data_IF_402142048419
#
_entry.id   IF_402142048419
#
_cell.length_a   1.000
_cell.length_b   1.000
_cell.length_c   1.000
_cell.angle_alpha   90.00
_cell.angle_beta   90.00
_cell.angle_gamma   90.00
#
_symmetry.space_group_name_H-M   'P 1'
#
loop_
_entity.id
_entity.type
_entity.pdbx_description
1 polymer ?
#
# COMPACT_ATOMS: atom_id res chain seq x y z
N UNK A 1 -12.37 18.16 18.69
CA UNK A 1 -12.37 18.13 17.48
C UNK A 1 -11.00 18.25 16.78
N UNK A 2 -10.29 17.98 17.65
CA UNK A 2 -8.74 18.41 17.27
C UNK A 2 -8.17 17.64 16.21
N UNK A 3 -9.26 16.16 15.91
CA UNK A 3 -8.10 14.86 15.23
C UNK A 3 -9.42 14.86 14.28
N UNK A 4 -10.24 15.96 13.56
CA UNK A 4 -10.84 15.72 12.36
C UNK A 4 -9.77 15.46 11.12
N UNK A 5 -9.90 14.51 10.59
CA UNK A 5 -9.12 14.48 9.41
C UNK A 5 -9.31 16.20 8.35
N UNK A 6 -7.79 16.52 8.12
CA UNK A 6 -7.66 17.19 7.51
C UNK A 6 -7.55 19.08 8.16
N UNK A 7 -7.94 18.83 9.43
CA UNK A 7 -7.56 19.89 10.73
C UNK A 7 -6.55 20.07 10.12
N UNK A 8 -6.38 21.52 10.96
CA UNK A 8 -5.12 22.21 10.82
C UNK A 8 -3.64 21.20 11.57
N UNK A 9 -4.79 20.77 13.10
CA UNK A 9 -3.63 20.17 13.90
C UNK A 9 -3.31 18.85 13.18
N UNK A 10 -4.25 18.14 12.63
CA UNK A 10 -3.81 17.12 11.38
C UNK A 10 -3.01 16.88 10.87
N UNK A 11 -3.21 18.40 9.97
CA UNK A 11 -2.02 18.49 8.82
C UNK A 11 -0.41 18.61 9.52
N UNK A 12 -0.61 19.74 10.39
CA UNK A 12 0.91 20.11 11.22
C UNK A 12 1.48 18.45 11.44
N UNK A 13 0.64 17.36 12.47
CA UNK A 13 1.26 16.37 12.81
C UNK A 13 1.96 15.49 11.39
N UNK A 14 0.75 15.62 10.37
CA UNK A 14 0.74 14.92 9.21
C UNK A 14 2.19 15.29 8.56
N UNK A 15 3.00 16.36 8.66
CA UNK A 15 3.77 17.27 7.96
C UNK A 15 4.95 17.03 9.02
N UNK A 16 4.85 16.92 10.40
CA UNK A 16 5.82 16.70 11.44
C UNK A 16 6.34 15.67 11.62
N UNK A 17 5.54 14.54 11.20
CA UNK A 17 6.13 12.85 10.92
C UNK A 17 6.47 12.44 9.87
N UNK A 18 6.11 13.34 8.39
CA UNK A 18 6.69 13.47 7.22
C UNK A 18 8.12 13.83 7.39
N UNK A 19 8.26 15.15 8.30
CA UNK A 19 9.49 15.79 8.32
C UNK A 19 10.85 14.60 9.01
N UNK A 20 10.11 13.92 10.15
CA UNK A 20 10.83 13.00 10.45
C UNK A 20 11.18 11.67 9.97
N UNK A 21 9.93 11.04 9.18
CA UNK A 21 10.59 10.04 8.21
C UNK A 21 11.04 9.70 7.09
N UNK A 22 10.94 11.07 6.23
CA UNK A 22 11.55 10.83 4.71
C UNK A 22 12.82 11.92 5.43
N UNK A 23 13.45 12.22 6.44
CA UNK A 23 14.24 13.34 6.34
C UNK A 23 13.87 14.61 5.57
N UNK A 24 15.23 15.64 5.94
CA UNK A 24 15.17 17.31 5.28
C UNK A 24 14.78 17.22 3.71
N UNK A 25 15.98 16.19 3.22
CA UNK A 25 16.06 16.81 1.86
C UNK A 25 14.40 16.25 0.84
N UNK A 26 13.95 15.05 1.54
CA UNK A 26 13.05 14.38 0.90
C UNK A 26 11.89 15.24 1.32
N UNK A 27 11.71 15.69 2.37
CA UNK A 27 10.59 16.63 2.49
C UNK A 27 10.75 17.89 2.35
N UNK A 28 11.88 18.79 1.97
CA UNK A 28 11.85 19.83 1.42
C UNK A 28 10.98 19.67 -0.52
N UNK A 29 12.15 18.47 -1.45
CA UNK A 29 11.68 18.64 -2.06
C UNK A 29 9.87 18.12 -2.58
N UNK A 30 9.59 17.82 -1.70
CA UNK A 30 7.98 17.08 -1.79
C UNK A 30 7.24 18.43 -1.35
N UNK A 31 7.58 19.33 -0.52
CA UNK A 31 6.39 19.98 0.29
C UNK A 31 7.06 21.80 -0.11
N UNK A 32 8.14 21.69 -0.80
CA UNK A 32 8.52 23.03 -0.58
C UNK A 32 8.38 23.99 0.71
N UNK A 33 8.90 23.34 1.80
CA UNK A 33 8.51 23.85 2.84
C UNK A 33 10.00 23.43 4.01
N UNK A 34 10.40 24.42 5.03
CA UNK A 34 11.37 24.18 5.61
C UNK A 34 10.84 22.66 6.54
N UNK A 35 11.83 22.11 6.84
CA UNK A 35 11.22 20.61 7.60
C UNK A 35 11.14 21.37 8.74
N UNK A 36 10.57 20.55 9.91
CA UNK A 36 9.93 21.02 11.55
C UNK A 36 11.06 20.88 12.38
N UNK A 37 12.09 19.74 11.86
CA UNK A 37 13.72 19.62 12.67
C UNK A 37 14.55 19.70 11.95
N UNK A 38 15.54 20.58 11.75
CA UNK A 38 16.44 20.92 10.80
C UNK A 38 17.79 19.89 10.84
N UNK A 39 18.03 19.45 9.38
CA UNK A 39 19.72 19.07 9.56
C UNK A 39 19.21 16.90 9.72
N UNK A 40 18.14 16.52 9.24
CA UNK A 40 17.65 15.27 10.28
C UNK A 40 17.67 14.13 8.62
N UNK A 41 18.70 13.26 8.92
CA UNK A 41 17.90 11.86 7.94
C UNK A 41 16.91 11.19 8.44
N UNK A 42 16.52 11.28 7.31
CA UNK A 42 15.31 10.17 7.16
C UNK A 42 15.39 8.79 7.72
N UNK A 43 13.98 8.81 8.72
CA UNK A 43 13.94 6.69 9.17
C UNK A 43 14.13 6.25 7.58
N UNK A 44 13.62 6.36 6.71
CA UNK A 44 13.14 5.92 5.62
C UNK A 44 14.31 5.55 4.94
N UNK A 45 15.37 6.00 5.10
CA UNK A 45 16.71 5.41 4.70
C UNK A 45 17.23 4.28 5.72
N UNK A 46 16.86 3.91 6.86
CA UNK A 46 17.24 2.76 7.94
C UNK A 46 16.48 1.77 7.31
N UNK A 47 15.75 1.70 6.21
CA UNK A 47 14.73 0.49 6.73
C UNK A 47 15.19 -0.73 5.81
N UNK A 48 14.64 -1.54 6.44
CA UNK A 48 15.44 -2.74 6.05
C UNK A 48 13.96 -3.83 5.31
N UNK A 49 14.39 -4.60 4.52
CA UNK A 49 13.22 -5.76 3.72
C UNK A 49 13.28 -6.67 5.37
N UNK A 50 12.20 -7.11 5.19
CA UNK A 50 11.77 -8.71 6.28
C UNK A 50 11.89 -9.76 5.14
N UNK A 51 12.63 -9.96 4.65
CA UNK A 51 13.35 -10.97 3.73
C UNK A 51 14.31 -10.21 3.05
N UNK A 52 15.29 -11.50 2.47
CA UNK A 52 16.43 -11.10 1.74
C UNK A 52 15.94 -10.56 0.42
N UNK A 53 16.57 -8.93 -0.03
CA UNK A 53 15.93 -8.05 -1.22
C UNK A 53 15.95 -9.39 -2.51
N UNK A 54 16.73 -9.86 -3.04
CA UNK A 54 16.87 -10.25 -3.72
C UNK A 54 15.56 -11.84 -4.13
N UNK A 55 15.55 -12.09 -2.80
CA UNK A 55 14.26 -13.32 -2.67
C UNK A 55 13.01 -12.92 -3.18
N UNK A 56 12.86 -11.80 -3.05
CA UNK A 56 11.50 -10.93 -3.02
C UNK A 56 12.03 -10.45 -4.58
N UNK A 57 12.64 -10.31 -4.98
CA UNK A 57 12.72 -9.44 -6.38
C UNK A 57 12.45 -10.87 -7.11
N UNK A 58 13.15 -11.76 -7.07
CA UNK A 58 12.92 -13.50 -7.62
C UNK A 58 11.60 -13.57 -7.44
N UNK A 59 10.93 -13.59 -6.74
CA UNK A 59 8.89 -13.55 -6.32
C UNK A 59 8.80 -12.63 -7.37
N UNK A 60 9.12 -11.44 -7.66
CA UNK A 60 8.42 -10.40 -8.41
C UNK A 60 8.43 -11.40 -9.87
N UNK A 61 9.67 -11.72 -10.54
CA UNK A 61 9.71 -12.02 -11.82
C UNK A 61 8.77 -13.44 -11.86
N UNK A 62 8.95 -13.99 -10.91
CA UNK A 62 8.34 -15.51 -10.96
C UNK A 62 6.62 -15.62 -11.11
N UNK A 63 6.42 -14.37 -10.81
CA UNK A 63 4.99 -13.98 -10.69
C UNK A 63 4.66 -13.87 -12.18
N UNK A 64 5.75 -13.05 -12.56
CA UNK A 64 5.32 -12.10 -14.06
C UNK A 64 5.51 -12.95 -14.94
N UNK A 65 6.27 -14.03 -14.75
CA UNK A 65 7.07 -15.35 -15.38
C UNK A 65 5.57 -16.61 -16.03
N UNK A 66 4.91 -16.12 -14.88
CA UNK A 66 3.83 -17.22 -15.27
C UNK A 66 2.44 -16.29 -15.24
N UNK A 67 2.15 -15.12 -15.82
CA UNK A 67 2.00 -14.00 -16.67
C UNK A 67 1.02 -13.47 -15.26
N UNK A 68 1.36 -13.39 -13.92
CA UNK A 68 0.76 -12.43 -12.78
C UNK A 68 0.58 -11.46 -13.30
N UNK A 69 0.29 -10.09 -13.46
CA UNK A 69 0.73 -8.73 -13.13
C UNK A 69 0.44 -8.39 -11.70
N UNK A 70 1.36 -7.39 -11.10
CA UNK A 70 1.45 -7.29 -10.31
C UNK A 70 1.62 -5.50 -9.48
N UNK A 71 0.85 -5.04 -8.55
CA UNK A 71 0.56 -4.18 -8.16
C UNK A 71 0.89 -4.09 -6.82
N UNK A 72 0.76 -2.73 -5.99
CA UNK A 72 0.80 -1.91 -4.70
C UNK A 72 -0.53 -1.50 -4.20
N UNK A 73 -0.40 -1.49 -3.31
CA UNK A 73 -1.61 -1.58 -2.85
C UNK A 73 -1.49 -0.56 -1.16
N UNK A 74 -0.90 0.22 -0.96
CA UNK A 74 -0.57 0.86 0.63
C UNK A 74 -1.07 2.22 1.12
N UNK A 75 -0.97 1.95 2.51
CA UNK A 75 -1.59 3.19 3.68
C UNK A 75 -0.04 4.24 3.64
N UNK A 76 0.93 3.65 2.89
CA UNK A 76 2.09 4.69 2.97
C UNK A 76 2.16 5.72 2.12
N UNK A 77 2.70 6.74 2.29
CA UNK A 77 2.87 8.03 0.96
C UNK A 77 3.70 7.20 -0.06
N UNK A 78 3.69 8.05 -1.50
CA UNK A 78 4.28 7.76 -2.29
C UNK A 78 6.10 7.39 -2.45
N UNK A 79 6.32 8.41 -1.62
CA UNK A 79 7.75 8.63 -1.66
C UNK A 79 8.39 7.49 -0.46
N UNK A 80 7.45 7.28 0.42
CA UNK A 80 7.71 6.13 1.25
C UNK A 80 8.01 4.91 0.65
N UNK A 81 6.78 5.00 -0.41
CA UNK A 81 7.16 3.36 -1.42
C UNK A 81 8.32 3.19 -2.50
N UNK A 82 8.44 4.27 -3.34
CA UNK A 82 9.53 4.74 -4.53
C UNK A 82 11.10 4.94 -4.21
N UNK A 83 11.35 5.48 -2.78
CA UNK A 83 12.79 5.59 -2.05
C UNK A 83 13.09 4.24 -2.26
N UNK A 84 12.71 3.48 -0.92
CA UNK A 84 13.28 1.81 -0.87
C UNK A 84 13.18 0.98 -2.04
N UNK A 85 12.19 1.10 -2.61
CA UNK A 85 12.18 0.21 -3.75
C UNK A 85 12.98 0.34 -4.99
N UNK A 86 13.12 1.71 -5.47
CA UNK A 86 14.36 2.12 -6.17
C UNK A 86 15.81 1.48 -5.64
N UNK A 87 15.96 1.79 -4.77
CA UNK A 87 17.30 1.41 -3.77
C UNK A 87 17.07 -0.17 -3.53
N UNK A 88 16.51 -0.56 -3.84
CA UNK A 88 16.41 -2.21 -3.78
C UNK A 88 16.12 -2.68 -5.33
N UNK A 89 16.32 -1.78 -6.21
CA UNK A 89 15.94 -2.59 -7.51
C UNK A 89 15.09 -3.08 -7.90
N UNK A 90 13.62 -2.87 -7.05
CA UNK A 90 12.06 -4.14 -6.83
C UNK A 90 11.48 -2.66 -8.05
N UNK A 91 11.50 -1.39 -8.09
CA UNK A 91 10.74 -0.46 -8.48
C UNK A 91 10.20 -1.15 -10.13
N UNK A 92 11.44 -1.08 -10.68
CA UNK A 92 11.43 -1.79 -12.15
C UNK A 92 10.45 -2.74 -13.03
N UNK A 93 10.04 -3.48 -11.36
CA UNK A 93 9.17 -4.40 -11.66
C UNK A 93 7.88 -4.47 -11.59
N UNK A 94 7.50 -3.12 -11.56
CA UNK A 94 6.27 -2.28 -10.88
C UNK A 94 6.26 -1.23 -12.36
N UNK A 95 4.71 -1.37 -12.79
CA UNK A 95 4.16 -0.33 -13.46
C UNK A 95 3.68 0.87 -12.60
N UNK A 96 4.47 2.11 -12.46
CA UNK A 96 4.37 3.41 -11.88
C UNK A 96 2.80 3.53 -11.45
N UNK A 97 1.92 3.20 -12.61
CA UNK A 97 0.69 3.18 -12.77
C UNK A 97 -0.64 2.62 -11.58
N UNK A 98 0.45 1.39 -11.45
CA UNK A 98 -0.65 0.22 -10.58
C UNK A 98 0.01 0.21 -8.90
N UNK A 99 0.69 1.43 -8.51
CA UNK A 99 1.01 1.72 -7.22
C UNK A 99 0.35 2.57 -6.68
N UNK A 100 -0.42 1.56 -6.21
CA UNK A 100 -1.56 2.52 -4.94
C UNK A 100 -1.53 3.08 -4.08
N UNK A 101 -1.33 4.26 -3.30
CA UNK A 101 -0.61 4.62 -2.10
C UNK A 101 -1.64 5.91 -1.53
N UNK A 102 -1.33 5.73 -0.27
CA UNK A 102 -1.90 7.00 0.75
C UNK A 102 -1.76 8.18 0.04
N UNK A 103 -1.20 8.83 -0.75
CA UNK A 103 -0.99 9.84 -1.72
C UNK A 103 -2.33 9.98 -2.39
N UNK A 104 -2.34 8.85 -3.55
CA UNK A 104 -3.62 8.93 -3.89
C UNK A 104 -4.90 9.08 -3.20
N UNK A 105 -5.17 7.89 -2.14
CA UNK A 105 -5.94 8.36 -1.41
C UNK A 105 -6.40 9.41 -0.62
N UNK A 106 -5.50 10.24 -0.87
CA UNK A 106 -5.56 11.74 -0.41
C UNK A 106 -5.84 12.96 -1.25
N UNK A 107 -5.74 12.28 -2.57
CA UNK A 107 -5.59 13.48 -3.70
C UNK A 107 -7.20 12.98 -3.95
N UNK A 108 -7.53 11.51 -4.41
CA UNK A 108 -9.03 11.44 -4.18
C UNK A 108 -10.02 12.21 -3.53
N UNK A 109 -9.88 12.00 -1.86
CA UNK A 109 -10.55 12.37 -0.66
C UNK A 109 -10.53 14.16 -0.74
N UNK A 110 -9.89 14.98 -1.50
CA UNK A 110 -9.65 16.08 -1.65
C UNK A 110 -10.38 16.50 -3.31
N UNK A 111 -11.01 15.25 -3.98
CA UNK A 111 -11.10 15.99 -5.43
C UNK A 111 -12.87 15.42 -4.97
N UNK A 112 -13.43 14.78 -4.04
CA UNK A 112 -14.35 14.31 -3.53
C UNK A 112 -15.01 14.42 -2.43
N UNK A 113 -14.91 15.86 -2.13
CA UNK A 113 -15.70 16.49 -0.57
C UNK A 113 -15.22 15.97 0.48
N UNK A 114 -13.66 15.66 0.98
CA UNK A 114 -13.29 14.91 2.04
C UNK A 114 -13.51 13.51 2.63
N UNK A 115 -14.31 12.81 1.13
CA UNK A 115 -14.34 11.35 1.33
C UNK A 115 -13.36 10.69 2.39
N UNK A 116 -13.15 9.57 2.99
CA UNK A 116 -12.45 9.08 4.07
C UNK A 116 -12.04 7.58 2.68
N UNK A 117 -11.38 7.99 2.20
CA UNK A 117 -10.76 7.22 1.25
C UNK A 117 -9.19 5.93 1.19
N UNK A 118 -9.19 6.05 2.63
CA UNK A 118 -8.16 4.82 3.75
C UNK A 118 -8.38 3.46 3.83
N UNK A 119 -7.57 2.76 3.97
CA UNK A 119 -7.98 1.38 4.23
C UNK A 119 -8.88 1.13 5.72
N UNK A 120 -9.76 0.24 5.39
CA UNK A 120 -10.00 -0.59 4.79
C UNK A 120 -10.76 -0.44 3.79
N UNK A 121 -11.39 1.22 2.63
CA UNK A 121 -11.58 1.42 1.77
C UNK A 121 -11.31 0.80 0.69
N UNK A 122 -11.94 -0.27 -0.25
CA UNK A 122 -11.01 -0.09 -1.41
C UNK A 122 -10.44 0.39 -2.33
N UNK A 123 -10.97 1.82 -2.50
CA UNK A 123 -9.88 2.42 -3.38
C UNK A 123 -8.57 2.74 -3.53
N UNK A 124 -7.86 2.03 -2.64
CA UNK A 124 -6.49 2.14 -2.97
C UNK A 124 -5.57 0.45 -3.33
N UNK A 125 -6.52 -1.08 -3.11
CA UNK A 125 -6.59 -1.96 -3.82
C UNK A 125 -7.02 -1.60 -5.46
N UNK A 126 -8.63 -0.58 -5.90
CA UNK A 126 -8.19 -0.45 -7.25
C UNK A 126 -7.32 0.64 -7.76
N UNK A 127 -6.72 0.72 -7.56
CA UNK A 127 -5.14 1.92 -7.83
C UNK A 127 -4.19 0.74 -8.21
N UNK A 128 -4.09 -0.31 -7.03
CA UNK A 128 -2.82 -0.93 -7.77
C UNK A 128 -3.33 -2.39 -8.85
N UNK A 129 -4.64 -2.53 -8.51
CA UNK A 129 -5.46 -3.16 -9.91
C UNK A 129 -5.66 -2.81 -11.07
N UNK A 130 -6.00 -1.12 -11.23
CA UNK A 130 -6.58 -0.86 -12.53
C UNK A 130 -6.21 0.56 -13.03
N UNK A 131 -4.82 0.88 -12.18
CA UNK A 131 -4.19 2.10 -12.06
C UNK A 131 -4.77 3.33 -11.52
N UNK A 132 -3.82 4.37 -11.07
CA UNK A 132 -4.45 5.21 -10.72
C UNK A 132 -4.42 6.58 -11.64
N UNK A 133 -5.32 6.46 -12.15
CA UNK A 133 -5.78 7.50 -13.18
C UNK A 133 -7.10 8.37 -12.47
N UNK A 134 -6.79 9.53 -12.54
CA UNK A 134 -8.04 10.32 -11.85
C UNK A 134 -9.37 10.23 -12.20
N UNK A 135 -8.84 9.85 -13.76
CA UNK A 135 -10.50 10.05 -14.63
C UNK A 135 -11.18 8.03 -13.75
N UNK A 136 -10.34 7.44 -13.25
CA UNK A 136 -11.11 6.13 -12.79
C UNK A 136 -11.56 6.00 -11.52
N UNK A 137 -11.12 7.15 -11.08
CA UNK A 137 -11.62 7.62 -9.37
C UNK A 137 -13.05 7.97 -8.68
N UNK A 138 -13.72 8.01 -9.81
CA UNK A 138 -15.17 8.52 -9.33
C UNK A 138 -15.98 6.64 -9.23
N UNK A 139 -15.28 6.13 -10.42
CA UNK A 139 -15.96 4.59 -10.38
C UNK A 139 -15.19 3.63 -9.21
N UNK A 140 -14.40 3.81 -8.58
CA UNK A 140 -14.12 3.41 -7.86
C UNK A 140 -14.64 3.62 -6.33
N UNK A 141 -14.89 4.72 -6.37
CA UNK A 141 -15.58 5.60 -4.88
C UNK A 141 -16.92 4.92 -5.06
N UNK A 142 -17.67 4.96 -6.44
CA UNK A 142 -19.15 4.65 -5.92
C UNK A 142 -19.44 3.35 -6.78
N UNK A 143 -18.04 2.87 -6.57
CA UNK A 143 -18.55 1.27 -6.69
C UNK A 143 -19.09 0.66 -8.25
N UNK A 144 -19.19 1.60 -8.73
CA UNK A 144 -19.50 1.16 -10.45
C UNK A 144 -18.46 0.59 -11.41
N UNK A 145 -17.42 0.42 -10.97
CA UNK A 145 -16.37 -0.30 -11.07
C UNK A 145 -16.21 -1.52 -10.11
N UNK A 146 -16.07 -2.95 -10.49
CA UNK A 146 -15.75 -3.95 -9.62
C UNK A 146 -15.17 -4.99 -10.35
N UNK A 147 -14.65 -6.06 -9.34
CA UNK A 147 -13.51 -7.32 -10.30
C UNK A 147 -15.32 -8.16 -10.30
N UNK A 148 -15.21 -9.04 -11.43
CA UNK A 148 -16.44 -9.58 -12.07
C UNK A 148 -15.46 -10.96 -11.57
N UNK A 149 -16.59 -11.95 -11.35
CA UNK A 149 -16.33 -13.48 -11.03
C UNK A 149 -15.15 -14.46 -11.32
N UNK A 150 -15.00 -14.29 -12.99
CA UNK A 150 -13.83 -14.68 -13.66
C UNK A 150 -12.14 -13.85 -13.21
N UNK A 151 -12.29 -12.60 -12.74
CA UNK A 151 -11.00 -11.96 -12.63
C UNK A 151 -10.59 -12.81 -11.15
N UNK A 152 -9.02 -13.33 -11.38
CA UNK A 152 -8.32 -13.59 -10.38
C UNK A 152 -7.40 -13.04 -9.81
N UNK A 153 -7.91 -12.26 -8.91
CA UNK A 153 -7.19 -10.68 -8.01
C UNK A 153 -6.89 -11.27 -6.56
N UNK A 154 -5.59 -11.69 -6.52
CA UNK A 154 -5.16 -11.76 -4.65
C UNK A 154 -4.42 -10.69 -3.92
N UNK A 155 -4.80 -10.29 -3.07
CA UNK A 155 -4.34 -9.26 -2.21
C UNK A 155 -3.55 -9.60 -0.91
N UNK A 156 -2.08 -9.62 -0.82
CA UNK A 156 -1.80 -10.13 -0.03
C UNK A 156 -1.68 -8.61 1.40
N UNK A 157 -1.78 -9.16 2.09
CA UNK A 157 -1.65 -8.38 3.36
C UNK A 157 -1.43 -8.87 4.62
N UNK A 158 -1.00 -7.69 6.02
CA UNK A 158 -0.78 -8.00 6.95
C UNK A 158 -1.55 -7.80 7.98
N UNK A 159 -2.73 -6.72 7.94
CA UNK A 159 -3.21 -5.94 9.01
C UNK A 159 -5.05 -6.55 8.25
N UNK A 160 -5.68 -6.15 9.51
CA UNK A 160 -7.12 -6.44 9.41
C UNK A 160 -7.88 -5.82 8.64
N UNK A 161 -7.09 -4.37 8.31
CA UNK A 161 -7.85 -3.65 7.38
C UNK A 161 -7.60 -3.83 6.30
N UNK A 162 -6.27 -4.88 5.74
CA UNK A 162 -6.45 -5.60 4.15
C UNK A 162 -7.32 -5.95 4.66
N UNK A 163 -7.48 -7.13 4.88
CA UNK A 163 -8.85 -8.60 4.95
C UNK A 163 -10.13 -7.59 4.46
N UNK A 164 -10.17 -6.29 5.16
CA UNK A 164 -11.46 -6.06 4.91
C UNK A 164 -11.93 -5.42 3.73
N UNK A 165 -10.57 -4.56 3.44
CA UNK A 165 -10.43 -3.87 2.35
C UNK A 165 -10.60 -4.59 1.24
N UNK A 166 -9.94 -5.72 1.04
CA UNK A 166 -9.88 -7.22 0.07
C UNK A 166 -11.06 -7.91 0.03
N UNK A 167 -11.84 -7.61 1.05
CA UNK A 167 -13.46 -8.16 1.06
C UNK A 167 -14.50 -7.41 0.18
N UNK A 168 -13.95 -5.83 0.50
CA UNK A 168 -14.65 -5.05 -0.06
C UNK A 168 -14.33 -4.57 -1.66
N UNK A 169 -13.49 -4.91 -2.08
CA UNK A 169 -12.83 -5.09 -3.51
C UNK A 169 -13.41 -6.43 -4.15
N UNK A 170 -13.83 -7.20 -3.50
CA UNK A 170 -14.30 -8.32 -4.27
C UNK A 170 -12.86 -9.22 -4.69
N UNK A 171 -11.96 -9.21 -3.91
CA UNK A 171 -10.82 -10.18 -4.25
C UNK A 171 -10.13 -10.74 -3.35
N UNK A 172 -9.46 -12.05 -3.41
CA UNK A 172 -9.13 -13.03 -3.01
C UNK A 172 -8.13 -12.79 -1.90
N UNK A 173 -7.97 -12.91 -0.16
CA UNK A 173 -7.17 -12.48 0.46
C UNK A 173 -6.33 -13.15 0.98
N UNK A 174 -4.64 -13.02 0.94
CA UNK A 174 -3.88 -13.86 1.50
C UNK A 174 -3.32 -13.23 2.58
N UNK A 175 -3.56 -13.35 3.66
CA UNK A 175 -2.70 -13.09 5.63
C UNK A 175 -1.27 -13.12 5.05
N UNK A 176 -0.64 -12.53 5.24
CA UNK A 176 0.99 -12.70 5.58
C UNK A 176 1.54 -12.48 6.86
N UNK A 177 2.43 -13.49 7.88
CA UNK A 177 2.23 -13.18 9.01
C UNK A 177 3.07 -12.35 9.64
N UNK A 178 3.87 -11.58 8.44
CA UNK A 178 4.69 -10.37 9.19
C UNK A 178 4.26 -9.33 9.24
N UNK A 179 3.85 -9.24 10.12
CA UNK A 179 3.25 -7.87 10.51
C UNK A 179 3.12 -7.63 12.10
N UNK A 180 2.64 -6.42 12.57
CA UNK A 180 3.19 -6.42 14.55
C UNK A 180 2.53 -7.76 15.43
N UNK A 181 1.31 -7.77 14.55
CA UNK A 181 0.33 -8.93 15.40
C UNK A 181 0.73 -10.28 15.33
N UNK A 182 1.90 -10.74 13.92
CA UNK A 182 2.20 -12.26 14.17
C UNK A 182 1.19 -12.78 13.89
N UNK A 183 1.12 -14.25 14.78
CA UNK A 183 0.35 -15.22 14.86
C UNK A 183 -1.10 -14.59 15.27
N UNK A 184 -1.33 -14.34 16.02
CA UNK A 184 -2.93 -13.80 16.80
C UNK A 184 -3.68 -13.41 15.53
N UNK A 185 -2.55 -12.28 14.20
CA UNK A 185 -3.55 -12.33 13.33
C UNK A 185 -3.70 -13.20 12.73
N UNK A 186 -3.27 -14.14 12.29
CA UNK A 186 -3.76 -16.07 11.89
C UNK A 186 -4.99 -16.11 12.24
N UNK A 187 -5.33 -16.70 13.61
CA UNK A 187 -6.36 -16.91 14.00
C UNK A 187 -7.74 -16.61 13.74
N UNK A 188 -7.41 -14.80 13.44
CA UNK A 188 -8.52 -13.83 12.87
C UNK A 188 -9.02 -14.01 11.36
N UNK A 189 -7.52 -14.16 10.39
CA UNK A 189 -7.44 -14.40 9.43
C UNK A 189 -8.59 -15.89 8.70
N UNK A 190 -8.09 -17.06 9.69
CA UNK A 190 -8.40 -18.03 9.35
C UNK A 190 -9.75 -17.91 9.76
N UNK A 191 -10.55 -17.78 10.76
CA UNK A 191 -11.80 -17.49 10.72
C UNK A 191 -12.34 -17.08 9.96
N UNK A 192 -11.74 -15.51 9.09
CA UNK A 192 -12.27 -15.44 8.21
C UNK A 192 -12.43 -16.31 6.47
N UNK A 193 -11.77 -16.99 6.65
CA UNK A 193 -11.43 -17.76 5.78
C UNK A 193 -10.13 -17.55 4.57
N UNK A 194 -9.44 -16.92 4.85
CA UNK A 194 -8.36 -16.32 4.23
C UNK A 194 -7.10 -17.62 4.50
N UNK A 195 -6.30 -17.89 3.35
CA UNK A 195 -4.96 -18.33 3.65
C UNK A 195 -4.21 -17.71 4.10
N UNK A 196 -3.38 -18.39 5.44
CA UNK A 196 -2.07 -17.56 5.39
C UNK A 196 -0.76 -18.03 5.24
N UNK A 197 0.35 -16.94 4.86
CA UNK A 197 1.70 -17.55 4.76
C UNK A 197 2.54 -16.55 5.97
N UNK A 198 3.57 -17.33 6.46
CA UNK A 198 4.17 -16.75 7.13
C UNK A 198 5.26 -15.30 6.38
N UNK A 199 5.21 -15.35 5.38
CA UNK A 199 6.33 -14.58 4.85
C UNK A 199 5.88 -14.38 3.04
N UNK A 200 6.31 -13.37 2.04
CA UNK A 200 5.80 -13.11 1.27
C UNK A 200 6.09 -14.17 0.40
N UNK A 201 7.36 -14.68 0.67
CA UNK A 201 8.50 -15.14 -0.43
C UNK A 201 7.05 -16.69 -1.02
N UNK A 202 6.62 -16.94 -0.08
CA UNK A 202 5.93 -18.12 0.66
C UNK A 202 3.85 -18.32 -0.56
N UNK A 203 4.59 -16.88 -1.11
CA UNK A 203 3.71 -16.87 -2.32
C UNK A 203 2.87 -17.63 -2.99
N UNK A 204 4.24 -18.07 -4.13
CA UNK A 204 4.35 -19.13 -5.04
C UNK A 204 3.50 -20.68 -4.74
N UNK A 205 3.68 -20.72 -3.51
CA UNK A 205 3.13 -21.95 -3.12
C UNK A 205 1.64 -21.63 -3.07
N UNK A 206 1.34 -20.67 -2.46
CA UNK A 206 -0.24 -20.26 -2.69
C UNK A 206 -0.82 -20.19 -4.02
N UNK A 207 -0.04 -19.84 -5.17
CA UNK A 207 -0.57 -19.99 -6.46
C UNK A 207 -0.23 -20.97 -7.12
N UNK A 208 0.39 -22.07 -6.13
CA UNK A 208 1.03 -23.26 -7.12
C UNK A 208 2.04 -23.15 -8.52
N UNK A 209 2.39 -22.14 -8.37
CA UNK A 209 3.73 -21.82 -9.57
C UNK A 209 5.15 -21.52 -9.24
#
# INVERSE_FOLDING_TARGET
MWTKQFSNFYKMHVNLFHSWYLGDDVFIAKNHKLPYSGNKEGVLEKEMPLAPAEQILNLFRELKKHGYEIGIATGRIREAVEIPFKKLGWYKEFEPEYIGTASDAFKASTLFNGMFLDKPHPFIYYCGIWGRNEKNFASYINGSKKLKEEDEVYICGDAYSDLLGTKAAGAVFVGVLTGLDGEKTAEIFEKEGARCIRRITELSDVLHI
#
